data_IF_268885755795
#
_entry.id   IF_268885755795
#
_cell.length_a   1.000
_cell.length_b   1.000
_cell.length_c   1.000
_cell.angle_alpha   90.00
_cell.angle_beta   90.00
_cell.angle_gamma   90.00
#
_symmetry.space_group_name_H-M   'P 1'
#
loop_
_entity.id
_entity.type
_entity.pdbx_description
1 polymer ?
#
# COMPACT_ATOMS: atom_id res chain seq x y z
N UNK A 1 -15.45 -18.52 21.95
CA UNK A 1 -15.40 -17.33 20.72
C UNK A 1 -14.71 -16.29 20.62
N UNK A 2 -13.41 -16.08 20.42
CA UNK A 2 -13.12 -15.05 19.97
C UNK A 2 -13.37 -13.59 19.28
N UNK A 3 -14.15 -12.40 20.42
CA UNK A 3 -14.48 -11.47 20.13
C UNK A 3 -13.82 -10.54 19.12
N UNK A 4 -12.42 -10.37 18.48
CA UNK A 4 -11.88 -9.88 17.40
C UNK A 4 -12.57 -10.59 15.88
N UNK A 5 -12.70 -12.12 16.19
CA UNK A 5 -13.28 -13.18 15.04
C UNK A 5 -14.62 -12.52 14.48
N UNK A 6 -15.56 -12.28 15.39
CA UNK A 6 -16.76 -11.91 15.56
C UNK A 6 -16.68 -10.48 14.38
N UNK A 7 -16.19 -9.62 15.29
CA UNK A 7 -16.32 -7.70 15.18
C UNK A 7 -15.97 -8.03 13.49
N UNK A 8 -14.93 -8.92 13.03
CA UNK A 8 -14.09 -8.64 11.71
C UNK A 8 -14.99 -9.43 10.65
N UNK A 9 -16.06 -11.02 11.11
CA UNK A 9 -17.24 -10.93 10.34
C UNK A 9 -18.10 -10.10 9.82
N UNK A 10 -18.57 -8.71 10.65
CA UNK A 10 -19.18 -7.96 10.15
C UNK A 10 -18.54 -6.67 8.98
N UNK A 11 -19.71 -6.40 8.21
CA UNK A 11 -19.73 -4.74 7.71
C UNK A 11 -18.31 -4.04 7.73
N UNK A 12 -18.73 -3.58 9.52
CA UNK A 12 -18.42 -2.39 9.87
C UNK A 12 -16.80 -2.60 10.16
N UNK A 13 -16.61 -4.09 10.44
CA UNK A 13 -15.20 -4.08 11.31
C UNK A 13 -14.39 -4.47 10.22
N UNK A 14 -15.00 -5.05 8.47
CA UNK A 14 -14.01 -4.56 7.60
C UNK A 14 -14.23 -3.48 6.96
N UNK A 15 -14.93 -2.48 7.02
CA UNK A 15 -14.48 -1.13 6.56
C UNK A 15 -13.65 -0.32 7.35
N UNK A 16 -13.35 -0.64 8.81
CA UNK A 16 -12.82 0.16 9.65
C UNK A 16 -11.19 -0.65 9.36
N UNK A 17 -10.85 -2.07 9.01
CA UNK A 17 -9.47 -2.13 8.54
C UNK A 17 -9.21 -1.57 7.07
N UNK A 18 -10.17 -1.88 6.19
CA UNK A 18 -9.71 -0.67 4.83
C UNK A 18 -9.41 0.39 5.58
N UNK A 19 -9.99 1.43 5.99
CA UNK A 19 -9.67 3.06 6.34
C UNK A 19 -8.61 3.14 7.37
N UNK A 20 -7.85 2.40 7.98
CA UNK A 20 -7.16 2.31 8.70
C UNK A 20 -5.59 1.74 8.03
N UNK A 21 -5.82 0.83 7.07
CA UNK A 21 -4.73 0.23 6.17
C UNK A 21 -4.63 1.27 5.13
N UNK A 22 -5.72 1.73 4.14
CA UNK A 22 -5.80 2.94 3.80
C UNK A 22 -4.68 4.38 4.15
N UNK A 23 -5.73 4.78 5.38
CA UNK A 23 -4.32 5.87 5.78
C UNK A 23 -3.35 5.62 6.22
N UNK A 24 -2.51 4.46 6.86
CA UNK A 24 -1.09 4.62 6.64
C UNK A 24 -0.75 4.03 5.35
N UNK A 25 -1.25 3.18 4.06
CA UNK A 25 -0.68 3.35 3.08
C UNK A 25 -0.67 4.89 2.40
N UNK A 26 -1.43 5.64 2.83
CA UNK A 26 -1.63 7.31 2.16
C UNK A 26 -0.63 8.15 3.20
N UNK A 27 -0.59 8.03 3.71
CA UNK A 27 0.49 8.50 5.02
C UNK A 27 2.16 8.02 4.58
N UNK A 28 1.91 6.99 4.35
CA UNK A 28 3.42 6.52 3.47
C UNK A 28 3.36 7.18 2.02
N UNK A 29 2.52 7.09 1.37
CA UNK A 29 3.08 7.92 0.11
C UNK A 29 3.30 9.61 0.03
N UNK A 30 2.56 9.74 1.11
CA UNK A 30 3.08 11.41 1.00
C UNK A 30 4.95 11.31 1.51
N UNK A 31 5.22 10.65 2.93
CA UNK A 31 6.64 10.62 3.28
C UNK A 31 7.73 10.16 2.04
N UNK A 32 7.06 9.19 1.26
CA UNK A 32 7.77 8.54 0.44
C UNK A 32 7.95 9.47 -0.89
N UNK A 33 7.16 10.24 -1.43
CA UNK A 33 7.16 11.57 -1.99
C UNK A 33 8.00 12.41 -1.78
N UNK A 34 8.08 12.84 -0.87
CA UNK A 34 8.53 13.84 0.05
C UNK A 34 9.96 13.39 0.04
N UNK A 35 10.25 12.05 0.16
CA UNK A 35 12.17 11.41 -0.15
C UNK A 35 12.62 11.23 -1.46
N UNK A 36 11.22 10.60 -2.24
CA UNK A 36 12.42 11.07 -3.26
C UNK A 36 12.60 12.46 -4.20
N UNK A 37 11.87 13.68 -3.87
CA UNK A 37 11.35 14.62 -4.11
C UNK A 37 13.20 15.37 -4.09
N UNK A 38 13.99 14.70 -2.95
CA UNK A 38 15.03 14.82 -2.69
C UNK A 38 16.57 14.86 -3.95
N UNK A 39 15.76 13.83 -4.73
CA UNK A 39 16.32 13.87 -6.02
C UNK A 39 16.75 14.72 -6.84
N UNK A 40 15.59 15.54 -6.90
CA UNK A 40 16.19 16.90 -7.49
C UNK A 40 16.55 17.79 -6.94
N UNK A 41 16.91 17.48 -5.39
CA UNK A 41 17.94 18.64 -5.06
C UNK A 41 19.60 18.16 -4.78
N UNK A 42 19.63 16.99 -5.68
CA UNK A 42 21.27 16.69 -5.92
C UNK A 42 21.57 15.52 -4.88
N UNK A 43 22.56 14.47 -5.10
CA UNK A 43 23.00 13.18 -5.01
C UNK A 43 23.21 13.39 -3.38
N UNK A 44 23.98 14.32 -2.81
CA UNK A 44 24.08 14.82 -1.62
C UNK A 44 23.16 14.72 -0.52
N UNK A 45 22.04 15.84 -1.03
CA UNK A 45 20.82 15.47 -0.48
C UNK A 45 19.81 14.34 -0.13
N UNK A 46 20.28 13.46 -1.29
CA UNK A 46 18.93 12.17 -1.51
C UNK A 46 20.74 11.09 -0.39
N UNK A 47 21.66 11.45 -0.20
CA UNK A 47 22.14 10.73 0.84
C UNK A 47 22.16 10.60 2.29
N UNK A 48 22.04 12.30 2.35
CA UNK A 48 21.47 12.56 3.84
C UNK A 48 20.36 12.36 4.01
N UNK A 49 19.13 12.21 3.49
CA UNK A 49 17.75 11.58 3.66
C UNK A 49 17.99 10.22 3.94
N UNK A 50 18.86 9.28 3.00
CA UNK A 50 18.93 7.55 2.97
C UNK A 50 19.38 7.73 4.78
N UNK A 51 20.41 8.13 4.62
CA UNK A 51 21.60 7.68 6.07
C UNK A 51 20.26 8.27 7.10
N UNK A 52 19.79 9.62 7.58
CA UNK A 52 18.79 9.37 8.38
C UNK A 52 17.77 8.13 8.49
N UNK A 53 17.50 8.21 7.54
CA UNK A 53 16.29 7.03 7.57
C UNK A 53 16.94 5.70 7.98
N UNK A 54 17.93 5.44 7.77
CA UNK A 54 18.58 4.18 8.52
C UNK A 54 19.11 4.00 10.04
N UNK A 55 19.30 5.67 10.16
CA UNK A 55 20.23 6.15 11.61
C UNK A 55 18.37 5.81 12.29
N UNK A 56 17.56 6.01 12.04
CA UNK A 56 15.96 5.98 12.97
C UNK A 56 16.54 4.91 14.05
N UNK A 57 16.43 5.26 15.10
CA UNK A 57 16.10 4.29 16.25
C UNK A 57 17.22 3.28 16.43
N UNK A 58 18.70 4.04 15.59
CA UNK A 58 19.79 2.62 15.37
C UNK A 58 20.30 2.43 16.88
N UNK A 59 20.22 3.83 17.85
CA UNK A 59 20.86 3.42 19.18
C UNK A 59 20.26 2.16 19.82
N UNK A 60 18.84 2.11 19.49
CA UNK A 60 18.46 1.12 20.26
C UNK A 60 18.12 -0.14 19.30
N UNK A 61 17.89 -0.44 18.13
CA UNK A 61 17.40 -1.49 17.66
C UNK A 61 18.24 -1.78 15.97
N UNK A 62 19.40 -0.80 16.36
CA UNK A 62 20.17 -1.39 14.97
C UNK A 62 19.79 -0.18 13.91
N UNK A 63 20.89 -0.11 13.21
CA UNK A 63 20.94 0.29 11.36
C UNK A 63 19.54 -0.41 10.84
N UNK A 64 18.61 0.41 10.24
CA UNK A 64 17.98 0.15 8.71
C UNK A 64 16.40 -0.31 9.49
N UNK A 65 16.63 -0.53 10.99
CA UNK A 65 15.94 -1.48 11.44
C UNK A 65 14.37 -0.53 11.21
N UNK A 66 14.13 0.15 11.42
CA UNK A 66 13.08 1.50 11.07
C UNK A 66 12.18 1.12 9.16
N UNK A 67 13.41 0.96 8.49
CA UNK A 67 13.11 0.41 7.52
C UNK A 67 12.12 -0.69 7.25
N UNK A 68 12.75 -1.39 7.63
CA UNK A 68 12.56 -3.29 7.54
C UNK A 68 11.22 -3.26 8.30
N UNK A 69 10.78 -2.51 9.49
CA UNK A 69 9.40 -2.30 10.10
C UNK A 69 8.64 -1.52 9.42
N UNK A 70 9.25 -0.59 8.63
CA UNK A 70 8.09 0.15 7.62
C UNK A 70 7.85 -0.83 6.57
N UNK A 71 8.45 -1.53 5.68
CA UNK A 71 8.49 -2.21 4.77
C UNK A 71 7.47 -3.48 5.39
N UNK A 72 7.64 -3.93 6.15
CA UNK A 72 6.62 -5.53 6.54
C UNK A 72 5.21 -4.67 6.78
N UNK A 73 5.05 -3.38 7.47
CA UNK A 73 3.94 -3.09 7.87
C UNK A 73 3.36 -2.71 7.23
N UNK A 74 3.71 -2.24 6.00
CA UNK A 74 3.20 -1.86 4.70
C UNK A 74 2.81 -2.54 3.87
N UNK A 75 3.37 -3.76 3.64
CA UNK A 75 3.17 -5.06 3.19
C UNK A 75 1.80 -5.64 3.81
N UNK A 76 1.49 -5.66 5.30
CA UNK A 76 0.73 -6.22 5.54
C UNK A 76 -0.82 -5.63 5.68
N UNK A 77 -0.44 -4.14 5.90
CA UNK A 77 -1.55 -3.21 5.25
C UNK A 77 -1.99 -3.19 3.69
N UNK A 78 -1.50 -3.47 2.70
CA UNK A 78 -1.19 -3.44 1.41
C UNK A 78 -2.00 -5.05 1.47
N UNK A 79 -1.73 -6.15 1.84
CA UNK A 79 -2.90 -7.24 1.93
C UNK A 79 -4.04 -7.42 2.44
N UNK A 80 -3.99 -6.79 3.91
CA UNK A 80 -5.22 -6.63 4.37
C UNK A 80 -6.39 -5.85 3.56
N UNK A 81 -5.60 -4.78 3.24
CA UNK A 81 -6.92 -3.69 2.40
C UNK A 81 -7.48 -4.29 1.34
N UNK A 82 -6.58 -5.16 0.78
CA UNK A 82 -7.04 -5.81 -0.51
C UNK A 82 -7.67 -6.71 -0.45
N UNK A 83 -7.08 -8.03 0.58
CA UNK A 83 -8.22 -9.10 0.83
C UNK A 83 -9.55 -8.40 0.91
N UNK A 84 -9.67 -7.34 2.05
CA UNK A 84 -11.22 -7.08 2.83
C UNK A 84 -11.82 -5.80 1.67
N UNK A 85 -11.20 -5.51 0.79
CA UNK A 85 -11.82 -4.99 -0.24
C UNK A 85 -12.49 -6.21 -1.20
N UNK A 86 -11.61 -6.71 -1.65
CA UNK A 86 -12.43 -8.14 -2.30
C UNK A 86 -13.87 -8.91 -1.70
N UNK A 87 -13.87 -9.26 -0.12
CA UNK A 87 -14.67 -9.79 0.74
C UNK A 87 -15.46 -9.04 0.64
N UNK A 88 -15.75 -7.39 0.66
CA UNK A 88 -16.70 -6.46 0.72
C UNK A 88 -17.72 -6.65 -0.89
N UNK A 89 -16.75 -6.58 -1.99
CA UNK A 89 -17.01 -6.66 -3.14
C UNK A 89 -17.94 -7.60 -3.18
N UNK A 90 -17.28 -8.90 -2.98
CA UNK A 90 -18.14 -10.03 -2.95
C UNK A 90 -19.57 -10.33 -2.26
N UNK A 91 -19.11 -10.04 -0.87
CA UNK A 91 -20.72 -9.96 -0.37
C UNK A 91 -21.59 -8.88 -0.62
N UNK A 92 -20.95 -7.72 -0.73
CA UNK A 92 -22.07 -6.98 -1.74
C UNK A 92 -22.95 -7.59 -2.77
N UNK A 93 -22.42 -8.07 -3.59
CA UNK A 93 -22.88 -9.11 -4.59
C UNK A 93 -23.70 -9.92 -4.24
N UNK A 94 -23.33 -10.76 -3.16
CA UNK A 94 -24.42 -11.90 -3.11
C UNK A 94 -25.64 -11.21 -2.42
N UNK A 95 -25.46 -9.82 -1.87
CA UNK A 95 -26.52 -9.49 -1.31
C UNK A 95 -27.33 -9.04 -2.18
N UNK A 96 -27.65 -8.66 -3.47
CA UNK A 96 -28.34 -8.40 -4.29
C UNK A 96 -29.61 -8.61 -4.81
N UNK A 97 -31.00 -8.30 -4.82
CA UNK A 97 -31.89 -9.37 -5.83
C UNK A 97 -31.28 -9.17 -6.91
N UNK A 98 -31.85 -9.91 -7.50
CA UNK A 98 -31.43 -10.43 -9.39
C UNK A 98 -31.87 -9.47 -10.43
N UNK A 99 -32.55 -8.10 -9.98
CA UNK A 99 -32.97 -6.88 -11.05
C UNK A 99 -32.11 -5.72 -11.11
N UNK A 100 -31.30 -6.08 -11.16
CA UNK A 100 -30.11 -4.00 -11.02
C UNK A 100 -30.35 -3.47 -12.59
N UNK A 101 -31.48 -2.71 -12.53
CA UNK A 101 -31.59 -1.32 -13.23
C UNK A 101 -30.71 -0.49 -12.99
N UNK A 102 -29.06 -0.79 -13.70
CA UNK A 102 -27.89 -0.29 -13.19
C UNK A 102 -27.55 1.23 -14.39
N UNK A 103 -28.50 2.24 -13.44
CA UNK A 103 -28.17 3.30 -13.74
C UNK A 103 -26.70 3.87 -13.59
N UNK A 104 -26.04 4.21 -15.03
CA UNK A 104 -24.58 4.34 -14.84
C UNK A 104 -24.33 5.76 -14.21
N UNK A 105 -23.87 6.25 -13.15
CA UNK A 105 -23.50 7.12 -12.22
C UNK A 105 -21.98 7.43 -12.04
N UNK A 106 -21.64 8.88 -11.68
CA UNK A 106 -20.39 8.73 -11.14
C UNK A 106 -19.78 7.87 -10.83
N UNK A 107 -20.39 7.26 -9.28
CA UNK A 107 -19.94 6.71 -8.57
C UNK A 107 -19.34 5.09 -9.17
N UNK A 108 -20.40 4.83 -10.19
CA UNK A 108 -19.66 3.43 -10.76
C UNK A 108 -18.49 3.65 -11.55
N UNK A 109 -18.07 4.64 -11.96
CA UNK A 109 -17.16 5.30 -12.96
C UNK A 109 -15.74 5.32 -12.04
N UNK A 110 -15.76 6.09 -10.63
CA UNK A 110 -15.02 6.10 -10.05
C UNK A 110 -14.93 4.89 -9.48
N UNK A 111 -15.47 4.10 -9.42
CA UNK A 111 -15.46 2.80 -8.87
C UNK A 111 -14.40 1.98 -9.95
N UNK A 112 -15.03 1.80 -11.14
CA UNK A 112 -13.92 0.99 -11.94
C UNK A 112 -12.39 1.84 -11.70
N UNK A 113 -12.45 2.81 -12.25
CA UNK A 113 -11.12 3.32 -12.26
C UNK A 113 -10.36 3.20 -10.81
N UNK A 114 -10.96 3.37 -9.63
CA UNK A 114 -10.25 2.56 -8.34
C UNK A 114 -9.78 1.23 -8.60
N UNK A 115 -10.43 0.46 -9.21
CA UNK A 115 -10.32 -1.08 -9.36
C UNK A 115 -9.12 -1.00 -10.27
N UNK A 116 -9.23 -0.56 -11.30
CA UNK A 116 -7.84 -0.56 -12.23
C UNK A 116 -6.35 0.14 -11.60
N UNK A 117 -6.24 1.59 -11.09
CA UNK A 117 -5.30 1.91 -10.59
C UNK A 117 -4.91 1.06 -9.60
N UNK A 118 -5.98 0.23 -8.91
CA UNK A 118 -5.47 -0.48 -7.42
C UNK A 118 -4.60 -1.26 -8.17
N UNK A 119 -4.93 -2.08 -9.29
CA UNK A 119 -4.26 -3.77 -9.85
C UNK A 119 -2.89 -3.19 -10.45
N UNK A 120 -2.51 -1.57 -10.76
CA UNK A 120 -2.01 -0.83 -11.56
C UNK A 120 -0.78 -0.85 -10.21
N UNK A 121 -1.34 -0.23 -9.52
CA UNK A 121 -0.50 -0.03 -7.90
C UNK A 121 -0.07 -0.79 -7.29
N UNK A 122 -0.17 -2.34 -6.74
CA UNK A 122 0.07 -3.92 -7.19
C UNK A 122 0.88 -4.05 -7.56
N UNK A 123 1.25 -4.32 -9.23
CA UNK A 123 2.13 -4.52 -10.41
C UNK A 123 3.03 -3.61 -9.55
N UNK A 124 3.19 -2.35 -9.83
CA UNK A 124 4.32 -1.31 -9.19
C UNK A 124 4.56 -2.02 -7.88
N UNK A 125 4.21 -2.24 -6.95
CA UNK A 125 4.88 -2.43 -5.74
C UNK A 125 5.48 -3.59 -5.81
N UNK A 126 5.09 -4.66 -6.12
CA UNK A 126 6.18 -6.05 -6.69
C UNK A 126 7.48 -5.41 -7.47
N UNK A 127 7.60 -4.65 -8.30
CA UNK A 127 8.65 -3.84 -9.12
C UNK A 127 9.27 -3.42 -8.56
N UNK A 128 8.85 -2.52 -7.66
CA UNK A 128 9.41 -1.50 -7.33
C UNK A 128 10.30 -2.05 -5.88
N UNK A 129 9.68 -3.10 -5.36
CA UNK A 129 10.34 -4.30 -4.27
C UNK A 129 11.26 -5.05 -5.13
N UNK A 130 11.13 -5.65 -5.89
CA UNK A 130 12.00 -6.51 -7.00
C UNK A 130 13.49 -5.55 -7.59
N UNK A 131 13.39 -4.08 -7.98
CA UNK A 131 14.44 -3.39 -7.92
C UNK A 131 15.24 -2.56 -7.32
N UNK A 132 14.23 -2.11 -5.68
CA UNK A 132 14.99 -1.89 -4.99
C UNK A 132 15.18 -2.22 -3.61
N UNK A 133 14.66 -3.37 -3.57
CA UNK A 133 14.93 -3.85 -2.42
C UNK A 133 15.77 -5.73 -2.30
N UNK A 134 15.26 -6.19 -3.22
CA UNK A 134 16.03 -7.55 -3.72
C UNK A 134 16.89 -7.15 -4.56
N UNK A 135 17.06 -6.10 -5.85
CA UNK A 135 18.06 -5.64 -6.61
C UNK A 135 17.80 -7.33 -7.90
N UNK A 136 16.65 -7.47 -7.72
CA UNK A 136 16.77 -8.82 -9.14
C UNK A 136 16.06 -8.02 -10.77
N UNK A 137 16.08 -6.41 -10.31
CA UNK A 137 16.03 -5.86 -11.82
C UNK A 137 16.91 -4.86 -12.06
N UNK A 138 17.86 -5.18 -12.58
CA UNK A 138 18.90 -4.00 -13.17
C UNK A 138 18.65 -3.34 -14.07
N UNK A 139 18.31 -1.87 -14.29
CA UNK A 139 18.25 -0.85 -15.41
C UNK A 139 19.58 -0.15 -16.03
N UNK A 140 20.47 -0.90 -15.50
CA UNK A 140 22.13 -0.11 -15.55
C UNK A 140 22.94 -1.47 -16.56
N UNK A 141 22.56 -2.74 -16.88
CA UNK A 141 23.33 -3.23 -17.53
C UNK A 141 22.99 -3.60 -19.08
N UNK A 142 22.78 -2.11 -19.21
CA UNK A 142 22.54 -1.77 -21.21
C UNK A 142 23.70 -0.60 -21.21
N UNK A 143 24.51 0.21 -20.82
CA UNK A 143 25.38 0.91 -21.18
C UNK A 143 26.97 0.44 -21.49
N UNK A 144 27.81 0.39 -22.37
CA UNK A 144 29.13 0.10 -22.73
C UNK A 144 30.06 1.46 -21.43
#
# INVERSE_FOLDING_TARGET
MNRLTTFYGTSIGKKLVVAITGLMMYGFIIGHMLGNLKAFAGATALDQYAEMLREIGAEFLGNTTFLWFARIALIIAVVLHVVTIIQLVKRNRTGQPTRKIRRRNASTLAAKWMAVSGTLILVFIVVHLAQFTFGWIDIHETGT
#
